data_IF_026899238623
#
_entry.id   IF_026899238623
#
_cell.length_a   1.000
_cell.length_b   1.000
_cell.length_c   1.000
_cell.angle_alpha   90.00
_cell.angle_beta   90.00
_cell.angle_gamma   90.00
#
_symmetry.space_group_name_H-M   'P 1'
#
loop_
_entity.id
_entity.type
_entity.pdbx_description
1 polymer ?
#
# COMPACT_ATOMS: atom_id res chain seq x y z
N UNK A 1 21.45 34.99 65.10
CA UNK A 1 21.10 35.27 63.36
C UNK A 1 20.20 33.55 62.92
N UNK A 2 19.05 33.69 63.40
CA UNK A 2 18.10 33.54 61.79
C UNK A 2 18.39 32.71 60.68
N UNK A 3 17.73 31.68 60.97
CA UNK A 3 16.93 31.28 59.31
C UNK A 3 17.86 30.38 58.56
N UNK A 4 17.94 28.92 58.01
CA UNK A 4 16.68 28.35 57.12
C UNK A 4 16.58 27.04 57.18
N UNK A 5 15.97 26.60 57.20
CA UNK A 5 15.67 25.05 56.71
C UNK A 5 15.03 25.12 55.17
N UNK A 6 16.06 24.39 54.08
CA UNK A 6 15.80 23.99 52.76
C UNK A 6 15.34 22.64 52.98
N UNK A 7 13.89 22.60 52.48
CA UNK A 7 13.43 21.58 52.04
C UNK A 7 13.71 20.91 50.93
N UNK A 8 13.75 19.69 50.82
CA UNK A 8 13.94 18.55 50.14
C UNK A 8 12.96 18.23 49.04
N UNK A 9 12.83 19.05 47.83
CA UNK A 9 11.55 18.29 47.17
C UNK A 9 11.89 17.38 46.24
N UNK A 10 11.68 16.15 46.44
CA UNK A 10 11.54 14.69 45.76
C UNK A 10 10.90 14.66 44.06
N UNK A 11 11.78 15.10 43.15
CA UNK A 11 11.02 14.97 41.94
C UNK A 11 11.00 13.28 41.74
N UNK A 12 9.37 13.62 41.69
CA UNK A 12 9.20 12.09 41.13
C UNK A 12 9.18 12.14 39.05
N UNK A 13 10.46 11.59 38.74
CA UNK A 13 10.79 10.90 36.98
C UNK A 13 9.05 10.11 36.96
N UNK A 14 8.40 11.25 35.87
CA UNK A 14 7.22 10.70 34.95
C UNK A 14 7.80 9.97 33.91
N UNK A 15 8.41 8.49 34.19
CA UNK A 15 8.59 7.66 33.06
C UNK A 15 7.91 7.36 31.84
N UNK A 16 8.05 8.57 30.82
CA UNK A 16 7.46 8.47 29.62
C UNK A 16 7.48 6.86 28.55
N UNK A 17 7.14 6.16 28.93
CA UNK A 17 7.21 4.62 27.82
C UNK A 17 6.81 5.15 26.48
N UNK A 18 7.07 4.68 25.49
CA UNK A 18 7.18 5.01 24.09
C UNK A 18 6.14 4.44 24.26
N UNK A 19 4.95 4.30 23.76
CA UNK A 19 4.09 3.10 23.51
C UNK A 19 4.87 2.50 22.14
N UNK A 20 4.67 1.48 22.48
CA UNK A 20 4.95 0.33 20.85
C UNK A 20 3.62 0.24 20.28
N UNK A 21 4.29 0.77 18.67
CA UNK A 21 3.11 1.20 17.45
C UNK A 21 2.49 -0.50 17.61
N UNK A 22 1.16 -0.30 17.41
CA UNK A 22 0.80 -1.66 17.07
C UNK A 22 1.38 -2.40 15.81
N UNK A 23 2.03 -3.72 15.89
CA UNK A 23 2.68 -4.11 14.42
C UNK A 23 1.56 -4.40 13.43
N UNK A 24 1.95 -4.04 12.12
CA UNK A 24 0.84 -4.37 11.09
C UNK A 24 0.42 -5.51 11.09
N UNK A 25 -0.99 -5.84 11.05
CA UNK A 25 -1.51 -7.25 10.72
C UNK A 25 -1.49 -7.77 9.24
N UNK A 26 -0.78 -8.33 8.86
CA UNK A 26 -0.79 -9.22 7.38
C UNK A 26 -1.28 -10.30 6.87
N UNK A 27 -2.66 -9.92 7.40
CA UNK A 27 -3.70 -11.02 7.21
C UNK A 27 -4.31 -11.73 5.58
N UNK A 28 -3.68 -10.82 4.76
CA UNK A 28 -4.32 -10.66 2.99
C UNK A 28 -2.79 -10.66 2.77
N UNK A 29 -2.25 -12.08 2.38
CA UNK A 29 -1.50 -12.77 1.62
C UNK A 29 -0.09 -11.88 1.59
N UNK A 30 0.08 -11.17 3.29
CA UNK A 30 1.39 -10.89 3.66
C UNK A 30 1.92 -9.69 2.28
N UNK A 31 0.92 -8.98 2.24
CA UNK A 31 1.27 -7.67 1.23
C UNK A 31 0.38 -6.32 1.51
N UNK A 32 -0.48 -6.43 1.64
CA UNK A 32 -1.50 -5.46 2.26
C UNK A 32 -2.02 -5.31 4.37
N UNK A 33 -1.47 -4.51 4.95
CA UNK A 33 -1.86 -4.72 5.90
C UNK A 33 -3.16 -4.58 6.22
N UNK A 34 -3.93 -5.29 7.55
CA UNK A 34 -5.48 -4.92 7.48
C UNK A 34 -5.75 -3.78 7.72
N UNK A 35 -7.39 -2.98 6.85
CA UNK A 35 -7.80 -2.34 7.20
C UNK A 35 -6.97 -1.27 6.06
N UNK A 36 -5.91 -1.77 5.42
CA UNK A 36 -5.67 -0.61 3.99
C UNK A 36 -5.87 -1.27 3.02
N UNK A 37 -5.42 -0.21 1.85
CA UNK A 37 -5.34 -0.50 0.43
C UNK A 37 -3.75 -0.39 0.06
N UNK A 38 -3.81 -0.96 -1.29
CA UNK A 38 -2.66 -0.16 -1.92
C UNK A 38 -2.98 -0.19 -3.32
N UNK A 39 -2.40 1.11 -3.96
CA UNK A 39 -3.37 1.43 -5.07
C UNK A 39 -2.14 1.15 -6.37
N UNK A 40 -2.10 0.83 -7.50
CA UNK A 40 -0.89 0.96 -8.25
C UNK A 40 -1.47 1.45 -9.38
N UNK A 41 -1.17 2.85 -9.56
CA UNK A 41 -1.46 3.65 -10.90
C UNK A 41 -0.87 2.83 -12.14
N UNK A 42 -1.56 2.45 -13.11
CA UNK A 42 -0.86 2.30 -14.13
C UNK A 42 -0.37 3.28 -14.60
N UNK A 43 0.51 3.35 -15.83
CA UNK A 43 0.88 4.35 -16.73
C UNK A 43 0.12 5.14 -18.03
N UNK A 44 0.28 6.24 -18.37
CA UNK A 44 -0.99 6.80 -19.40
C UNK A 44 -1.33 5.74 -20.80
N UNK A 45 -2.49 4.98 -20.76
CA UNK A 45 -3.48 5.79 -20.38
C UNK A 45 -4.47 5.11 -19.17
N UNK A 46 -3.87 6.41 -17.86
CA UNK A 46 -5.04 6.18 -17.13
C UNK A 46 -6.10 4.63 -16.40
N UNK A 47 -5.56 4.02 -15.87
CA UNK A 47 -5.78 2.82 -15.23
C UNK A 47 -5.25 2.71 -13.96
N UNK A 48 -6.20 2.31 -13.18
CA UNK A 48 -5.16 1.49 -11.60
C UNK A 48 -5.51 0.10 -11.06
N UNK A 49 -4.98 -0.69 -10.63
CA UNK A 49 -5.97 -1.39 -9.28
C UNK A 49 -5.46 -1.01 -7.96
N UNK A 50 -6.16 -1.48 -6.97
CA UNK A 50 -6.45 -1.18 -5.71
C UNK A 50 -6.43 -2.78 -5.54
N UNK A 51 -6.02 -2.87 -4.21
CA UNK A 51 -5.90 -4.44 -3.63
C UNK A 51 -6.25 -3.85 -2.23
N UNK A 52 -7.62 -4.51 -1.68
CA UNK A 52 -7.74 -4.47 -0.31
C UNK A 52 -7.96 -5.11 0.52
N UNK A 53 -7.45 -4.75 2.03
CA UNK A 53 -7.50 -5.86 2.78
C UNK A 53 -8.60 -5.44 3.86
N UNK A 54 -9.77 -5.78 4.31
CA UNK A 54 -10.38 -5.58 4.84
C UNK A 54 -11.19 -6.67 5.17
N UNK A 55 -11.36 -7.90 5.08
CA UNK A 55 -11.87 -9.21 4.92
C UNK A 55 -11.22 -10.03 5.30
N UNK A 56 -12.15 -11.07 5.30
CA UNK A 56 -11.15 -12.69 5.41
C UNK A 56 -10.32 -12.89 4.20
N UNK A 57 -10.16 -12.07 3.37
CA UNK A 57 -9.85 -12.28 1.75
C UNK A 57 -9.37 -11.24 1.43
N UNK A 58 -8.40 -10.60 0.34
CA UNK A 58 -8.31 -9.71 -0.10
C UNK A 58 -9.02 -9.80 -1.55
N UNK A 59 -9.45 -8.06 -1.61
CA UNK A 59 -10.43 -7.81 -2.95
C UNK A 59 -9.93 -6.82 -3.68
N UNK A 60 -10.26 -6.68 -5.00
CA UNK A 60 -9.17 -5.85 -5.62
C UNK A 60 -10.33 -4.71 -6.54
N UNK A 61 -10.38 -3.50 -6.70
CA UNK A 61 -10.83 -2.88 -7.82
C UNK A 61 -10.31 -2.41 -9.08
N UNK A 62 -10.66 -2.39 -10.13
CA UNK A 62 -10.44 -1.87 -11.13
C UNK A 62 -10.81 -0.42 -11.46
N UNK A 63 -9.99 0.03 -11.76
CA UNK A 63 -9.90 2.10 -12.11
C UNK A 63 -9.91 2.01 -13.42
N UNK A 64 -10.59 2.53 -13.89
CA UNK A 64 -10.97 2.51 -15.73
C UNK A 64 -11.18 4.30 -15.91
N UNK A 65 -10.01 4.56 -16.39
CA UNK A 65 -10.21 6.29 -16.92
C UNK A 65 -10.09 6.22 -18.64
N UNK A 66 -10.36 5.25 -18.97
CA UNK A 66 -9.50 5.29 -20.58
C UNK A 66 -11.37 5.41 -20.98
N UNK A 67 -12.22 4.93 -20.88
CA UNK A 67 -13.55 5.04 -21.35
C UNK A 67 -14.18 6.34 -21.94
N UNK A 68 -13.45 7.81 -21.94
CA UNK A 68 -13.57 8.94 -22.39
C UNK A 68 -15.14 9.46 -21.80
N UNK A 69 -15.17 8.80 -20.47
CA UNK A 69 -16.25 9.68 -19.62
C UNK A 69 -15.40 10.09 -18.16
N UNK A 70 -16.30 9.51 -16.94
CA UNK A 70 -15.97 10.02 -15.91
C UNK A 70 -15.08 8.63 -15.32
N UNK A 71 -13.81 8.71 -14.41
CA UNK A 71 -13.06 7.63 -13.94
C UNK A 71 -14.52 6.86 -13.21
N UNK A 72 -14.40 5.48 -13.58
CA UNK A 72 -15.79 4.35 -13.51
C UNK A 72 -14.26 3.05 -12.65
N UNK A 73 -15.00 3.01 -11.42
CA UNK A 73 -14.38 1.87 -10.09
C UNK A 73 -15.22 0.51 -10.75
N UNK A 74 -14.38 -0.53 -10.50
CA UNK A 74 -15.39 -1.96 -10.77
C UNK A 74 -14.66 -2.94 -9.74
N UNK A 75 -15.60 -3.08 -8.82
CA UNK A 75 -15.00 -4.30 -7.71
C UNK A 75 -14.98 -5.56 -8.56
N UNK A 76 -14.08 -6.23 -7.88
CA UNK A 76 -13.65 -7.58 -8.31
C UNK A 76 -12.75 -8.37 -7.32
N UNK A 77 -12.53 -9.97 -7.25
CA UNK A 77 -11.55 -10.25 -6.64
C UNK A 77 -10.17 -10.62 -7.19
N UNK A 78 -9.29 -10.84 -6.46
CA UNK A 78 -8.06 -10.82 -6.79
C UNK A 78 -7.38 -12.19 -6.05
N UNK A 79 -6.98 -12.84 -6.96
CA UNK A 79 -5.95 -14.43 -6.58
C UNK A 79 -4.05 -13.95 -6.44
N UNK A 80 -4.20 -14.90 -5.62
CA UNK A 80 -2.35 -14.93 -5.55
C UNK A 80 -1.95 -16.24 -5.99
N UNK A 81 -0.89 -16.70 -6.45
CA UNK A 81 0.18 -17.06 -7.15
C UNK A 81 1.15 -17.77 -6.79
N UNK A 82 1.99 -16.39 -5.69
CA UNK A 82 3.09 -16.29 -4.88
C UNK A 82 2.90 -15.23 -3.68
N UNK A 83 4.14 -15.27 -3.41
CA UNK A 83 4.34 -14.54 -1.91
C UNK A 83 6.13 -13.97 -2.46
N UNK A 84 6.40 -12.58 -2.70
CA UNK A 84 7.37 -12.21 -2.73
C UNK A 84 7.95 -12.75 -3.78
N UNK A 85 7.98 -12.14 -5.29
CA UNK A 85 6.99 -11.48 -5.68
C UNK A 85 5.68 -11.81 -5.67
N UNK A 86 4.77 -11.13 -5.07
CA UNK A 86 3.11 -11.02 -5.33
C UNK A 86 2.46 -11.31 -6.92
N UNK A 87 2.57 -12.51 -6.96
CA UNK A 87 2.11 -12.86 -8.87
C UNK A 87 0.32 -12.91 -8.43
N UNK A 88 -0.31 -12.03 -9.18
CA UNK A 88 -1.46 -12.06 -8.89
C UNK A 88 -2.25 -12.17 -10.10
N UNK A 89 -3.52 -12.32 -10.31
CA UNK A 89 -4.66 -12.35 -11.64
C UNK A 89 -6.02 -11.71 -10.88
N UNK A 90 -6.93 -10.84 -11.19
CA UNK A 90 -8.14 -9.96 -11.05
C UNK A 90 -8.77 -10.59 -11.64
N UNK A 91 -10.29 -10.54 -11.00
CA UNK A 91 -11.80 -10.88 -12.29
C UNK A 91 -11.88 -9.81 -13.26
N UNK A 92 -10.91 -8.75 -13.29
CA UNK A 92 -10.92 -7.32 -14.41
C UNK A 92 -9.40 -8.11 -15.05
N UNK A 93 -9.45 -8.62 -15.94
CA UNK A 93 -7.89 -9.38 -16.07
C UNK A 93 -6.69 -8.36 -16.28
N UNK A 94 -6.57 -7.74 -14.88
CA UNK A 94 -4.96 -7.08 -14.42
C UNK A 94 -4.28 -8.70 -14.10
N UNK A 95 -2.92 -8.68 -14.43
CA UNK A 95 -2.28 -9.90 -14.20
C UNK A 95 -0.67 -9.45 -14.14
N UNK A 96 0.17 -9.74 -13.29
CA UNK A 96 1.27 -8.95 -13.22
C UNK A 96 1.86 -9.40 -11.53
N UNK A 97 2.88 -8.90 -11.09
CA UNK A 97 3.79 -9.15 -10.04
C UNK A 97 3.92 -8.31 -9.29
N UNK A 98 3.99 -7.80 -8.25
CA UNK A 98 4.41 -6.89 -7.33
C UNK A 98 5.54 -7.02 -6.11
N UNK A 99 6.75 -6.42 -6.19
CA UNK A 99 7.94 -6.68 -5.26
C UNK A 99 8.24 -5.64 -4.41
N UNK A 100 8.36 -5.97 -3.40
CA UNK A 100 8.74 -4.65 -2.14
C UNK A 100 10.48 -4.10 -2.81
N UNK A 101 10.28 -3.55 -3.29
CA UNK A 101 11.53 -2.51 -3.38
C UNK A 101 11.93 -1.05 -2.97
N UNK A 102 12.22 -1.37 -1.59
CA UNK A 102 12.69 -0.04 -0.70
C UNK A 102 13.14 1.20 -1.08
N UNK A 103 12.41 2.16 -1.43
CA UNK A 103 12.60 3.64 -2.21
C UNK A 103 13.06 2.79 -3.54
N UNK A 104 12.54 1.88 -4.09
CA UNK A 104 12.49 1.69 -5.61
C UNK A 104 12.04 2.22 -6.94
N UNK A 105 11.39 2.71 -6.50
CA UNK A 105 10.53 3.05 -7.38
C UNK A 105 10.06 4.59 -7.35
N UNK A 106 10.13 5.59 -8.61
CA UNK A 106 9.84 7.19 -8.33
C UNK A 106 8.50 7.02 -9.46
N UNK A 107 7.72 7.96 -8.41
CA UNK A 107 6.40 8.09 -9.58
C UNK A 107 6.68 9.07 -10.37
N UNK A 108 5.64 9.65 -11.14
CA UNK A 108 5.79 11.17 -12.09
C UNK A 108 5.99 12.42 -11.49
N UNK A 109 5.45 12.38 -9.88
CA UNK A 109 5.11 13.38 -9.24
C UNK A 109 6.63 13.66 -7.83
N UNK A 110 7.42 13.03 -8.66
CA UNK A 110 9.02 12.63 -7.90
C UNK A 110 8.46 12.16 -6.86
N UNK A 111 7.24 10.89 -5.98
CA UNK A 111 7.57 10.72 -4.89
C UNK A 111 8.21 9.62 -4.95
N UNK A 112 8.70 8.79 -4.21
CA UNK A 112 9.37 7.79 -4.17
C UNK A 112 8.78 6.61 -3.46
N UNK A 113 8.64 5.30 -3.67
CA UNK A 113 7.60 4.31 -3.00
C UNK A 113 8.58 2.68 -2.74
N UNK A 114 7.89 2.27 -2.17
CA UNK A 114 8.83 1.21 -1.82
C UNK A 114 8.72 -0.18 -2.79
N UNK A 115 7.28 0.03 -3.16
CA UNK A 115 6.36 -1.41 -4.13
C UNK A 115 6.58 -1.15 -5.43
N UNK A 116 6.90 -2.21 -6.44
CA UNK A 116 7.14 -2.09 -7.92
C UNK A 116 6.25 -2.80 -8.16
N UNK A 117 5.12 -2.60 -8.69
CA UNK A 117 4.11 -3.14 -9.76
C UNK A 117 4.90 -3.65 -11.44
N UNK A 118 4.95 -4.83 -11.63
CA UNK A 118 5.30 -5.26 -13.06
C UNK A 118 3.90 -5.65 -13.77
N UNK A 119 3.12 -5.24 -14.97
CA UNK A 119 2.30 -5.72 -15.25
C UNK A 119 2.31 -6.87 -16.35
N UNK A 120 1.51 -7.80 -16.52
CA UNK A 120 1.98 -9.11 -17.92
C UNK A 120 0.35 -8.77 -18.60
N UNK A 121 -0.27 -8.16 -17.88
CA UNK A 121 -1.45 -7.87 -18.69
C UNK A 121 -2.60 -6.87 -18.30
N UNK A 122 -3.13 -6.31 -18.91
CA UNK A 122 -4.14 -5.27 -18.45
C UNK A 122 -5.88 -5.19 -19.42
N UNK A 123 -6.53 -4.91 -19.01
CA UNK A 123 -7.57 -4.52 -19.70
C UNK A 123 -7.77 -3.13 -20.84
N UNK A 124 -7.56 -3.46 -22.21
CA UNK A 124 -7.46 -2.36 -23.15
C UNK A 124 -6.08 -2.04 -23.13
N UNK A 125 -5.38 -2.85 -22.87
CA UNK A 125 -3.72 -2.73 -22.82
C UNK A 125 -3.63 -3.40 -23.98
N UNK A 126 -2.42 -3.03 -25.35
CA UNK A 126 -1.78 -3.81 -25.81
C UNK A 126 -0.19 -3.97 -25.56
N UNK A 127 0.82 -4.54 -25.11
CA UNK A 127 1.90 -4.37 -24.65
C UNK A 127 3.17 -3.57 -25.77
N UNK A 128 3.96 -2.68 -25.17
CA UNK A 128 5.25 -3.23 -23.88
C UNK A 128 4.53 -2.60 -22.79
N UNK A 129 4.73 -3.30 -21.67
CA UNK A 129 3.96 -2.72 -20.50
C UNK A 129 5.34 -2.29 -19.57
N UNK A 130 5.02 -1.22 -18.68
CA UNK A 130 6.39 -0.66 -17.96
C UNK A 130 5.84 -0.72 -16.15
N UNK A 131 6.67 -1.10 -15.75
CA UNK A 131 6.61 -1.22 -14.18
C UNK A 131 6.26 0.24 -13.68
N UNK A 132 5.15 0.17 -12.91
CA UNK A 132 4.79 1.74 -11.94
C UNK A 132 5.32 1.43 -10.43
N UNK A 133 5.32 2.49 -10.09
CA UNK A 133 4.54 2.65 -8.35
C UNK A 133 3.40 2.25 -8.08
N UNK A 134 3.43 1.21 -6.87
CA UNK A 134 2.73 0.88 -6.11
C UNK A 134 2.67 2.00 -4.54
N UNK A 135 1.86 2.43 -3.94
CA UNK A 135 1.58 2.89 -2.30
C UNK A 135 0.57 1.93 -1.34
N UNK A 136 0.75 2.20 -0.33
CA UNK A 136 -0.23 2.03 0.82
C UNK A 136 -0.72 3.35 1.33
N UNK A 137 -1.93 2.96 1.22
CA UNK A 137 -2.96 4.03 2.42
C UNK A 137 -3.95 3.46 2.80
#
# INVERSE_FOLDING_TARGET
MRLRPLTATAAIALAAFPGAAPAADYTCNNLVPFGQKMICPGFEPNWAVELVCDGPEMTSTFIDAFSGGDITTTPGTVTFSSEEPWAFETSHPVTGSIAYTPAGCTDEGDNVHDFTFTPTGAPGLSGPFFPFCCRIE
#
